data_IF_523516077654
#
_entry.id   IF_523516077654
#
_cell.length_a   1.000
_cell.length_b   1.000
_cell.length_c   1.000
_cell.angle_alpha   90.00
_cell.angle_beta   90.00
_cell.angle_gamma   90.00
#
_symmetry.space_group_name_H-M   'P 1'
#
loop_
_entity.id
_entity.type
_entity.pdbx_description
1 polymer ?
#
# COMPACT_ATOMS: atom_id res chain seq x y z
N UNK A 1 10.04 9.62 -2.84
CA UNK A 1 8.17 9.79 -3.10
C UNK A 1 7.71 8.79 -2.24
N UNK A 2 6.48 9.48 -1.84
CA UNK A 2 5.53 8.87 -0.53
C UNK A 2 4.78 7.89 -1.68
N UNK A 3 4.15 6.90 -1.06
CA UNK A 3 3.10 5.80 -1.44
C UNK A 3 1.85 5.62 0.00
N UNK A 4 0.67 5.15 -0.74
CA UNK A 4 -0.59 4.57 -0.07
C UNK A 4 -0.66 3.31 -0.74
N UNK A 5 -0.54 2.59 -0.04
CA UNK A 5 -1.15 0.84 -0.28
C UNK A 5 -1.83 0.42 0.90
N UNK A 6 -3.23 -0.27 0.31
CA UNK A 6 -3.84 -0.33 0.95
C UNK A 6 -4.30 -2.06 0.99
N UNK A 7 -4.54 -2.28 2.22
CA UNK A 7 -4.72 -3.63 2.55
C UNK A 7 -6.23 -3.91 3.42
N UNK A 8 -7.20 -5.21 3.36
CA UNK A 8 -7.56 -5.60 4.25
C UNK A 8 -7.20 -6.12 5.55
N UNK A 9 -7.69 -5.29 6.51
CA UNK A 9 -6.53 -5.71 7.96
C UNK A 9 -7.13 -7.51 8.35
N UNK A 10 -7.98 -7.88 8.07
CA UNK A 10 -8.26 -9.52 8.31
C UNK A 10 -7.63 -10.63 7.28
N UNK A 11 -6.69 -9.91 6.10
CA UNK A 11 -6.06 -10.85 5.44
C UNK A 11 -4.47 -10.63 5.91
N UNK A 12 -4.57 -9.39 5.67
CA UNK A 12 -2.97 -8.65 6.21
C UNK A 12 -2.80 -7.22 6.91
N UNK A 13 -2.60 -6.98 8.24
CA UNK A 13 -3.06 -5.60 8.87
C UNK A 13 -1.40 -5.29 8.94
N UNK A 14 -1.78 -3.94 9.63
CA UNK A 14 -0.37 -3.02 10.44
C UNK A 14 0.45 -4.03 11.43
N UNK A 15 -0.58 -4.99 12.07
CA UNK A 15 0.14 -5.67 12.85
C UNK A 15 0.79 -7.04 13.18
N UNK A 16 0.29 -7.21 11.95
CA UNK A 16 0.91 -8.16 11.06
C UNK A 16 2.33 -7.96 10.68
N UNK A 17 2.15 -6.65 9.76
CA UNK A 17 3.70 -6.12 9.31
C UNK A 17 4.66 -5.93 10.63
N UNK A 18 4.01 -4.99 11.83
CA UNK A 18 4.80 -4.86 12.61
C UNK A 18 5.41 -5.92 13.25
N UNK A 19 4.34 -7.38 13.53
CA UNK A 19 5.23 -8.51 13.57
C UNK A 19 6.40 -9.13 13.39
N UNK A 20 5.85 -9.14 12.06
CA UNK A 20 7.20 -9.32 10.89
C UNK A 20 8.36 -8.68 11.01
N UNK A 21 8.40 -7.62 11.32
CA UNK A 21 9.33 -6.51 10.77
C UNK A 21 9.65 -5.83 9.54
N UNK A 22 9.59 -6.94 8.35
CA UNK A 22 9.38 -6.55 7.36
C UNK A 22 8.71 -7.83 6.37
N UNK A 23 7.98 -6.96 5.72
CA UNK A 23 6.57 -8.36 5.21
C UNK A 23 6.32 -8.17 3.63
N UNK A 24 6.24 -9.06 2.75
CA UNK A 24 6.26 -9.29 1.23
C UNK A 24 4.65 -8.80 0.98
N UNK A 25 4.80 -7.95 0.12
CA UNK A 25 3.23 -6.89 -0.31
C UNK A 25 2.92 -7.42 -1.41
N UNK A 26 2.45 -8.08 -1.61
CA UNK A 26 1.87 -9.29 -2.90
C UNK A 26 0.12 -9.04 -3.40
N UNK A 27 -0.03 -10.09 -4.16
CA UNK A 27 -1.51 -10.46 -4.09
C UNK A 27 -2.26 -9.04 -5.24
N UNK A 28 -1.55 -8.42 -5.64
CA UNK A 28 -1.80 -6.99 -6.48
C UNK A 28 -2.10 -7.34 -7.89
N UNK A 29 -3.22 -7.25 -8.20
CA UNK A 29 -3.80 -7.83 -9.71
C UNK A 29 -4.38 -6.71 -10.61
N UNK A 30 -4.14 -5.55 -9.98
CA UNK A 30 -4.46 -4.39 -10.87
C UNK A 30 -3.66 -3.65 -11.72
N UNK A 31 -3.44 -3.49 -13.14
CA UNK A 31 -2.52 -3.22 -13.89
C UNK A 31 -1.48 -1.71 -13.73
N UNK A 32 -2.33 -0.95 -13.32
CA UNK A 32 -2.13 0.87 -12.61
C UNK A 32 -1.48 0.74 -11.37
N UNK A 33 -2.07 -0.01 -10.28
CA UNK A 33 -1.48 -0.51 -8.88
C UNK A 33 -0.15 -1.11 -9.30
N UNK A 34 0.38 -2.14 -10.18
CA UNK A 34 1.56 -2.92 -10.49
C UNK A 34 2.12 -1.81 -11.15
N UNK A 35 2.11 -0.96 -11.58
CA UNK A 35 2.67 0.01 -12.67
C UNK A 35 3.10 0.96 -11.21
N UNK A 36 2.37 1.72 -10.09
CA UNK A 36 2.96 2.01 -9.09
C UNK A 36 4.06 1.17 -8.64
N UNK A 37 3.61 0.30 -8.39
CA UNK A 37 4.63 -0.60 -7.37
C UNK A 37 5.93 -0.74 -8.15
N UNK A 38 5.73 -0.86 -9.33
CA UNK A 38 7.64 -1.19 -10.12
C UNK A 38 7.99 0.59 -10.00
N UNK A 39 7.24 1.51 -9.65
CA UNK A 39 8.19 2.93 -9.22
C UNK A 39 8.27 3.32 -8.14
N UNK A 40 8.03 2.56 -7.04
CA UNK A 40 8.80 2.21 -6.05
C UNK A 40 10.08 1.75 -5.58
N UNK A 41 10.85 2.69 -5.58
CA UNK A 41 12.52 3.06 -4.69
C UNK A 41 12.76 2.16 -3.43
N UNK A 42 13.81 1.39 -2.99
CA UNK A 42 13.95 1.12 -1.69
C UNK A 42 14.24 2.28 -0.91
N UNK A 43 13.65 2.97 0.10
CA UNK A 43 13.39 4.08 1.45
C UNK A 43 12.05 4.62 1.03
N UNK A 44 11.54 4.72 0.02
CA UNK A 44 10.34 5.28 -0.01
C UNK A 44 9.38 4.93 0.98
N UNK A 45 8.89 6.12 1.79
CA UNK A 45 7.73 5.89 2.62
C UNK A 45 6.58 5.00 2.03
N UNK A 46 5.82 4.62 3.06
CA UNK A 46 4.67 3.82 2.28
C UNK A 46 3.68 3.90 3.64
N UNK A 47 1.83 4.77 3.55
CA UNK A 47 1.08 4.98 4.11
C UNK A 47 0.75 3.35 4.02
N UNK A 48 0.43 3.31 5.27
CA UNK A 48 -0.62 1.65 5.56
C UNK A 48 -1.96 2.03 5.54
N UNK A 49 -3.08 2.11 4.19
CA UNK A 49 -4.02 1.88 4.59
C UNK A 49 -5.21 0.73 5.00
N UNK A 50 -5.87 0.66 5.59
CA UNK A 50 -6.96 -0.42 5.92
C UNK A 50 -8.19 0.10 5.29
N UNK A 51 -8.38 -0.75 4.32
CA UNK A 51 -9.72 -0.59 3.88
C UNK A 51 -11.19 -1.90 4.41
N UNK A 52 -12.32 -1.75 4.16
CA UNK A 52 -13.29 -2.71 4.59
C UNK A 52 -13.93 -1.60 5.84
N UNK A 53 -14.38 -2.10 7.11
CA UNK A 53 -15.14 -1.51 8.13
C UNK A 53 -14.73 -0.04 8.26
N UNK A 54 -13.38 0.14 8.83
CA UNK A 54 -12.98 1.21 9.54
C UNK A 54 -11.77 1.23 8.19
N UNK A 55 -12.57 2.21 6.96
CA UNK A 55 -11.40 2.79 6.60
C UNK A 55 -10.62 3.96 6.81
N UNK A 56 -9.25 3.68 7.22
CA UNK A 56 -8.34 4.34 7.87
C UNK A 56 -6.65 4.26 7.54
N UNK A 57 -5.94 5.17 7.24
CA UNK A 57 -4.57 5.54 7.20
C UNK A 57 -4.13 4.76 8.87
N UNK A 58 -3.27 4.19 9.07
CA UNK A 58 -2.97 3.30 10.45
C UNK A 58 -1.60 3.42 10.82
N UNK A 59 -0.88 3.62 9.92
CA UNK A 59 0.60 3.28 9.99
C UNK A 59 1.18 3.72 8.78
N UNK A 60 2.54 3.59 8.93
CA UNK A 60 3.96 4.37 7.99
C UNK A 60 4.89 2.79 7.79
N UNK A 61 5.03 2.14 6.53
CA UNK A 61 6.29 1.86 6.57
C UNK A 61 7.15 2.23 5.07
N UNK A 62 8.38 1.42 5.20
CA UNK A 62 9.00 2.07 4.40
C UNK A 62 9.59 0.62 2.94
N UNK A 63 9.98 1.23 1.47
CA UNK A 63 10.06 0.10 0.80
C UNK A 63 11.57 -0.73 1.10
N UNK A 64 11.87 -1.58 1.44
CA UNK A 64 12.75 -2.49 1.61
C UNK A 64 13.32 -3.18 0.62
N UNK A 65 12.42 -3.49 -0.02
CA UNK A 65 13.01 -4.24 -1.15
C UNK A 65 12.04 -3.78 -2.76
N UNK A 66 12.09 -3.29 -3.71
CA UNK A 66 12.05 -2.88 -4.80
C UNK A 66 11.20 -4.44 -5.58
N UNK A 67 10.39 -3.84 -7.02
CA UNK A 67 9.46 -4.65 -7.21
C UNK A 67 9.94 -5.84 -7.65
N UNK A 68 9.62 -7.23 -7.55
CA UNK A 68 9.99 -8.47 -8.01
C UNK A 68 9.22 -9.13 -8.33
N UNK A 69 9.15 -10.63 -9.50
CA UNK A 69 8.16 -11.10 -9.49
C UNK A 69 7.00 -11.63 -8.23
N UNK A 70 6.33 -11.56 -8.35
CA UNK A 70 5.28 -12.07 -7.12
C UNK A 70 5.22 -13.46 -7.51
N UNK A 71 5.20 -14.33 -6.57
CA UNK A 71 5.26 -15.80 -6.69
C UNK A 71 3.91 -16.40 -6.90
N UNK A 72 2.83 -15.81 -6.31
CA UNK A 72 1.99 -16.46 -6.35
C UNK A 72 1.24 -16.83 -7.01
N UNK A 73 1.33 -15.79 -8.07
CA UNK A 73 0.71 -15.56 -9.50
C UNK A 73 1.55 -17.15 -10.14
N UNK A 74 2.10 -17.48 -9.67
CA UNK A 74 2.58 -19.24 -10.63
C UNK A 74 1.76 -20.21 -9.62
N UNK A 75 1.56 -20.00 -8.55
CA UNK A 75 1.12 -21.08 -7.53
C UNK A 75 -0.47 -21.27 -8.04
N UNK A 76 -0.96 -22.59 -8.47
CA UNK A 76 -2.38 -22.63 -9.13
C UNK A 76 -2.80 -23.31 -7.66
N UNK A 77 -2.65 -23.17 -6.28
CA UNK A 77 -3.44 -23.26 -5.14
C UNK A 77 -3.74 -22.02 -4.41
N UNK A 78 -2.82 -20.93 -5.57
CA UNK A 78 -3.24 -19.72 -4.74
C UNK A 78 -3.98 -19.31 -5.42
N UNK A 79 -5.03 -17.94 -4.32
CA UNK A 79 -5.79 -17.61 -4.79
C UNK A 79 -5.39 -16.32 -6.05
N UNK A 80 -4.66 -15.98 -5.87
CA UNK A 80 -3.72 -14.91 -6.81
C UNK A 80 -3.17 -15.58 -8.03
N UNK A 81 -3.12 -16.88 -7.98
CA UNK A 81 -3.03 -17.70 -9.12
C UNK A 81 -3.18 -16.79 -10.56
N UNK A 82 -2.49 -16.34 -11.52
CA UNK A 82 -2.62 -16.35 -13.34
C UNK A 82 -2.22 -16.72 -14.23
N UNK A 83 -2.85 -18.19 -14.87
CA UNK A 83 -2.23 -18.83 -15.82
C UNK A 83 -1.78 -18.54 -16.99
N UNK A 84 -2.26 -17.21 -17.37
CA UNK A 84 -1.17 -16.13 -18.37
C UNK A 84 -0.22 -15.94 -18.38
N UNK A 85 0.49 -15.52 -16.64
CA UNK A 85 1.75 -15.71 -16.21
C UNK A 85 2.80 -16.33 -16.52
N UNK A 86 4.25 -15.64 -16.98
CA UNK A 86 4.63 -16.93 -17.08
C UNK A 86 6.39 -16.56 -15.89
N UNK A 87 6.88 -17.51 -15.92
CA UNK A 87 8.33 -16.71 -15.00
C UNK A 87 9.62 -15.90 -16.23
N UNK A 88 8.98 -16.45 -17.55
CA UNK A 88 9.84 -15.79 -18.54
C UNK A 88 9.43 -14.47 -18.16
N UNK A 89 8.10 -13.81 -18.25
CA UNK A 89 7.28 -12.48 -18.74
C UNK A 89 6.17 -12.39 -17.71
N UNK A 90 6.61 -12.05 -16.37
CA UNK A 90 5.92 -12.16 -15.00
C UNK A 90 4.91 -10.97 -15.55
N UNK A 91 3.53 -10.84 -14.92
CA UNK A 91 2.64 -9.97 -15.47
C UNK A 91 2.40 -9.36 -13.69
N UNK A 92 3.08 -9.65 -12.38
CA UNK A 92 2.48 -9.35 -10.85
C UNK A 92 3.59 -9.09 -10.70
N UNK A 93 3.73 -8.38 -9.82
CA UNK A 93 5.13 -8.07 -8.97
C UNK A 93 4.83 -7.91 -7.36
N UNK A 94 5.23 -7.83 -6.66
CA UNK A 94 5.55 -8.11 -5.39
C UNK A 94 6.07 -6.99 -4.89
N UNK A 95 6.93 -6.42 -3.73
CA UNK A 95 7.82 -5.60 -3.05
C UNK A 95 7.61 -6.20 -1.40
N UNK A 96 8.70 -5.72 -0.70
CA UNK A 96 8.98 -5.87 0.29
C UNK A 96 8.80 -4.56 1.63
N UNK A 97 8.14 -4.62 2.35
CA UNK A 97 7.54 -3.47 3.29
C UNK A 97 8.21 -4.27 4.48
N UNK A 98 8.74 -2.49 5.20
CA UNK A 98 9.01 -2.59 6.46
C UNK A 98 8.45 -1.84 7.12
N UNK A 99 8.51 -2.63 8.64
CA UNK A 99 7.36 -1.51 9.22
C UNK A 99 8.36 -0.61 9.67
N UNK A 100 7.80 0.69 9.99
CA UNK A 100 8.27 1.84 10.63
C UNK A 100 7.39 2.41 11.99
N UNK A 101 6.39 3.05 11.91
CA UNK A 101 5.32 3.15 13.24
C UNK A 101 3.99 3.00 12.80
N UNK A 102 3.11 2.81 14.13
CA UNK A 102 2.03 3.24 13.99
C UNK A 102 1.38 4.58 14.40
N UNK A 103 0.52 5.21 13.32
CA UNK A 103 0.26 6.35 13.81
C UNK A 103 -0.68 6.83 15.14
N UNK A 104 0.00 7.93 15.72
CA UNK A 104 -0.87 8.30 17.03
C UNK A 104 -2.53 7.94 17.46
N UNK A 105 -3.11 8.35 15.76
CA UNK A 105 -4.28 8.54 15.63
C UNK A 105 -4.40 8.05 14.12
N UNK A 106 -5.44 7.12 14.09
CA UNK A 106 -5.55 6.68 12.53
C UNK A 106 -6.27 8.26 11.94
N UNK A 107 -5.53 8.21 10.76
CA UNK A 107 -6.95 9.03 9.88
C UNK A 107 -7.77 8.54 8.74
N UNK A 108 -8.57 8.87 9.20
CA UNK A 108 -9.77 8.19 8.53
C UNK A 108 -10.51 8.90 7.23
N UNK A 109 -11.13 7.72 6.66
CA UNK A 109 -11.46 8.09 5.19
C UNK A 109 -12.44 9.33 5.34
N UNK A 110 -13.32 9.61 5.90
CA UNK A 110 -14.07 10.85 6.46
C UNK A 110 -13.32 11.67 6.56
N UNK A 111 -11.92 11.37 7.78
CA UNK A 111 -11.09 12.83 7.80
C UNK A 111 -10.63 13.25 6.54
N UNK A 112 -10.28 12.47 5.44
CA UNK A 112 -9.42 12.72 4.51
C UNK A 112 -10.54 13.07 3.65
N UNK A 113 -11.56 13.12 3.25
CA UNK A 113 -12.66 13.77 2.33
C UNK A 113 -13.00 15.13 2.78
N UNK A 114 -12.49 15.33 4.17
CA UNK A 114 -12.79 16.59 4.71
C UNK A 114 -12.27 17.86 4.63
N UNK A 115 -11.14 16.93 4.74
CA UNK A 115 -9.73 18.35 4.60
C UNK A 115 -9.76 18.61 3.02
N UNK A 116 -10.07 20.17 2.84
CA UNK A 116 -9.76 20.63 1.32
C UNK A 116 -8.31 21.10 0.78
N UNK A 117 -7.42 20.27 1.95
CA UNK A 117 -6.18 20.36 1.17
C UNK A 117 -5.43 19.04 0.97
N UNK A 118 -6.56 18.20 0.95
CA UNK A 118 -6.40 16.57 0.26
C UNK A 118 -7.25 16.54 -0.99
N UNK A 119 -7.99 17.69 -1.17
CA UNK A 119 -8.94 17.17 -2.66
C UNK A 119 -8.35 16.60 -4.11
N UNK A 120 -6.99 16.65 -3.62
CA UNK A 120 -6.03 16.40 -4.97
C UNK A 120 -5.54 14.81 -4.68
N UNK A 121 -5.95 14.00 -3.62
CA UNK A 121 -5.04 13.25 -3.30
C UNK A 121 -5.54 11.72 -4.13
N UNK A 122 -4.53 11.03 -4.81
CA UNK A 122 -4.74 10.10 -5.84
C UNK A 122 -5.83 8.90 -5.17
N UNK A 123 -5.74 8.38 -4.34
CA UNK A 123 -6.58 7.61 -3.75
C UNK A 123 -8.20 7.98 -3.83
N UNK A 124 -8.70 9.47 -3.44
CA UNK A 124 -9.86 10.09 -3.54
C UNK A 124 -10.22 10.24 -4.67
N UNK A 125 -9.78 10.36 -5.37
CA UNK A 125 -9.75 10.41 -7.07
C UNK A 125 -9.98 9.02 -7.87
N UNK A 126 -8.91 7.91 -7.11
CA UNK A 126 -9.06 6.67 -7.82
C UNK A 126 -9.54 5.62 -6.70
N UNK A 127 -10.68 5.82 -6.45
CA UNK A 127 -11.17 4.84 -5.36
C UNK A 127 -10.59 3.13 -4.98
N UNK A 128 -10.21 2.56 -5.84
CA UNK A 128 -9.96 1.40 -6.56
C UNK A 128 -8.88 0.96 -6.79
N UNK A 129 -8.07 1.60 -6.82
CA UNK A 129 -6.39 1.64 -6.53
C UNK A 129 -6.21 1.61 -5.38
N UNK A 130 -5.57 0.23 -5.66
CA UNK A 130 -4.30 -0.42 -4.23
C UNK A 130 -3.56 0.62 -3.86
N UNK A 131 -2.87 0.85 -4.69
CA UNK A 131 -1.47 1.57 -4.67
C UNK A 131 -1.18 2.49 -5.63
N UNK A 132 -1.05 3.58 -4.66
CA UNK A 132 -1.52 5.03 -5.11
C UNK A 132 -0.07 6.16 -4.73
N UNK A 133 0.22 7.24 -5.89
CA UNK A 133 1.41 7.86 -4.91
C UNK A 133 1.05 8.65 -4.30
N UNK A 134 1.34 9.75 -3.24
CA UNK A 134 1.22 10.56 -2.71
C UNK A 134 2.47 11.81 -2.67
N UNK A 135 1.91 13.03 -3.15
CA UNK A 135 2.58 13.96 -2.93
C UNK A 135 3.49 14.02 -1.64
N UNK A 136 4.82 14.86 -1.63
CA UNK A 136 5.26 15.27 -0.23
C UNK A 136 4.56 15.69 0.57
N UNK A 137 3.63 16.87 -0.18
CA UNK A 137 2.91 18.07 1.04
C UNK A 137 1.74 17.56 1.18
N UNK A 138 1.07 16.26 0.55
CA UNK A 138 -0.06 15.42 0.57
C UNK A 138 0.22 14.39 2.40
N UNK A 139 1.50 13.77 1.82
CA UNK A 139 2.37 13.24 2.86
C UNK A 139 2.40 13.97 4.13
N UNK A 140 2.55 15.17 4.08
CA UNK A 140 3.10 16.04 5.95
C UNK A 140 1.99 16.17 5.99
N UNK A 141 0.63 16.50 5.75
CA UNK A 141 -0.37 16.88 6.60
C UNK A 141 -1.11 15.55 7.01
N UNK A 142 -0.88 14.63 6.35
CA UNK A 142 -1.55 13.61 7.06
C UNK A 142 -0.59 12.99 7.66
N UNK A 143 0.35 12.85 7.97
CA UNK A 143 1.54 12.83 8.89
C UNK A 143 1.05 13.94 10.50
N UNK A 144 0.74 15.02 10.17
CA UNK A 144 0.34 16.08 11.27
C UNK A 144 -1.16 15.80 11.76
N UNK A 145 -2.19 15.25 10.72
CA UNK A 145 -3.52 14.39 11.06
C UNK A 145 -3.56 13.36 11.92
N UNK A 146 -2.17 12.76 12.07
CA UNK A 146 -2.21 11.31 12.32
C UNK A 146 -1.24 11.76 13.86
N UNK A 147 -0.79 12.77 13.77
CA UNK A 147 -0.07 13.08 15.01
C UNK A 147 -0.59 13.26 16.37
N UNK A 148 -1.96 13.00 16.38
CA UNK A 148 -2.83 13.72 17.65
C UNK A 148 -2.83 15.21 18.41
#
# INVERSE_FOLDING_TARGET
MPWLMKTEPEEYGLADLEKAGVGRWDGVRNYAARNHMKACAVGDRVLIYHSGKSPQIVGIAEVARAAYADPAQFAPDSDYFDAKSSPDDPRWVALDLRYVTRLAVPVTLATLKADPRLADLAMLRQTRLSVAPVSPQHYEIILSLGAG
#
